data_IF_638511029367
#
_entry.id   IF_638511029367
#
_cell.length_a   1.000
_cell.length_b   1.000
_cell.length_c   1.000
_cell.angle_alpha   90.00
_cell.angle_beta   90.00
_cell.angle_gamma   90.00
#
_symmetry.space_group_name_H-M   'P 1'
#
loop_
_entity.id
_entity.type
_entity.pdbx_description
1 polymer ?
#
# COMPACT_ATOMS: atom_id res chain seq x y z
N UNK A 1 -5.26 18.77 -23.03
CA UNK A 1 -3.91 19.14 -22.47
C UNK A 1 -3.18 18.00 -23.27
N UNK A 2 -3.51 16.90 -23.36
CA UNK A 2 -3.21 15.44 -23.44
C UNK A 2 -3.16 15.07 -25.23
N UNK A 3 -3.32 15.68 -26.64
CA UNK A 3 -3.44 15.17 -27.66
C UNK A 3 -2.45 14.75 -27.60
N UNK A 4 -2.02 13.66 -28.28
CA UNK A 4 -1.02 13.32 -28.89
C UNK A 4 0.12 12.46 -27.77
N UNK A 5 -0.15 12.45 -26.49
CA UNK A 5 0.85 11.41 -25.50
C UNK A 5 -0.20 10.38 -25.40
N UNK A 6 0.58 8.94 -25.20
CA UNK A 6 0.40 7.88 -24.83
C UNK A 6 0.33 8.17 -23.20
N UNK A 7 -0.85 7.00 -23.03
CA UNK A 7 -1.70 7.00 -22.04
C UNK A 7 -0.63 6.94 -20.46
N UNK A 8 0.56 5.87 -20.92
CA UNK A 8 1.88 5.89 -19.55
C UNK A 8 2.56 7.29 -19.19
N UNK A 9 2.83 8.26 -20.83
CA UNK A 9 3.41 9.58 -20.55
C UNK A 9 2.06 10.15 -19.83
N UNK A 10 0.92 9.99 -19.96
CA UNK A 10 -0.09 11.15 -19.18
C UNK A 10 -0.16 10.81 -18.15
N UNK A 11 -0.29 9.80 -17.62
CA UNK A 11 0.18 8.96 -16.28
C UNK A 11 1.12 9.94 -15.24
N UNK A 12 1.99 9.72 -15.86
CA UNK A 12 3.07 10.11 -15.77
C UNK A 12 3.65 11.48 -15.33
N UNK A 13 2.81 12.35 -16.26
CA UNK A 13 2.67 13.74 -15.82
C UNK A 13 2.63 14.14 -14.65
N UNK A 14 1.53 13.41 -13.64
CA UNK A 14 1.24 13.46 -12.46
C UNK A 14 2.42 13.30 -11.31
N UNK A 15 3.59 12.71 -11.96
CA UNK A 15 4.70 12.81 -10.93
C UNK A 15 5.48 14.08 -10.78
N UNK A 16 6.53 14.64 -9.55
CA UNK A 16 6.41 15.86 -9.74
C UNK A 16 8.35 15.30 -9.97
N UNK A 17 8.59 15.32 -10.88
CA UNK A 17 9.88 14.79 -11.55
C UNK A 17 11.02 16.60 -10.71
N UNK A 18 10.90 17.45 -10.31
CA UNK A 18 11.81 18.18 -9.66
C UNK A 18 11.88 17.66 -8.15
N UNK A 19 11.18 17.14 -7.56
CA UNK A 19 11.05 16.30 -6.62
C UNK A 19 12.14 15.22 -6.45
N UNK A 20 11.17 14.50 -7.34
CA UNK A 20 12.20 12.96 -7.57
C UNK A 20 13.50 13.39 -7.66
N UNK A 21 13.96 14.65 -8.61
CA UNK A 21 15.02 15.16 -8.53
C UNK A 21 16.21 15.48 -7.28
N UNK A 22 15.53 16.28 -7.07
CA UNK A 22 15.90 16.56 -5.43
C UNK A 22 16.56 15.18 -4.15
N UNK A 23 15.93 14.16 -4.38
CA UNK A 23 16.28 12.82 -4.50
C UNK A 23 17.33 12.12 -4.60
N UNK A 24 17.64 12.29 -6.01
CA UNK A 24 18.16 12.03 -6.73
C UNK A 24 19.95 12.72 -7.16
N UNK A 25 19.50 14.05 -6.10
CA UNK A 25 20.77 14.84 -5.85
C UNK A 25 21.23 14.32 -4.34
N UNK A 26 20.49 14.45 -3.74
CA UNK A 26 20.65 14.18 -2.22
C UNK A 26 21.56 12.84 -1.95
N UNK A 27 21.05 11.57 -2.71
CA UNK A 27 21.99 10.60 -2.65
C UNK A 27 23.03 9.89 -4.21
N UNK A 28 23.30 11.02 -4.79
CA UNK A 28 24.24 11.18 -5.73
C UNK A 28 23.71 9.77 -6.73
N UNK A 29 22.48 10.00 -7.04
CA UNK A 29 21.59 8.77 -7.84
C UNK A 29 22.47 8.83 -9.47
N UNK A 30 23.14 10.05 -9.62
CA UNK A 30 23.34 9.92 -11.14
C UNK A 30 24.52 10.10 -11.10
N UNK A 31 25.85 10.19 -10.33
CA UNK A 31 26.88 10.17 -10.41
C UNK A 31 27.32 9.28 -11.67
N UNK A 32 28.20 9.30 -12.50
CA UNK A 32 28.76 8.45 -13.52
C UNK A 32 27.84 8.22 -14.49
N UNK A 33 26.40 8.53 -14.25
CA UNK A 33 25.49 8.10 -15.15
C UNK A 33 25.64 8.90 -16.54
N UNK A 34 25.59 7.88 -17.71
CA UNK A 34 25.65 8.60 -19.06
C UNK A 34 24.39 8.90 -19.71
N UNK A 35 23.50 7.55 -19.72
CA UNK A 35 22.24 7.44 -20.06
C UNK A 35 21.17 7.25 -19.47
N UNK A 36 21.06 5.80 -18.70
CA UNK A 36 19.92 5.88 -17.66
C UNK A 36 19.90 6.00 -16.15
N UNK A 37 19.19 6.97 -16.31
CA UNK A 37 18.79 8.07 -14.90
C UNK A 37 18.31 7.75 -14.11
N UNK A 38 18.70 7.91 -13.04
CA UNK A 38 17.45 7.34 -11.97
C UNK A 38 15.65 7.71 -12.43
N UNK A 39 15.62 8.61 -13.03
CA UNK A 39 13.97 8.77 -13.23
C UNK A 39 14.01 7.82 -14.64
N UNK A 40 14.96 7.76 -15.88
CA UNK A 40 14.51 6.68 -16.62
C UNK A 40 13.91 5.18 -15.72
N UNK A 41 15.02 5.40 -14.78
CA UNK A 41 14.72 3.59 -13.91
C UNK A 41 13.56 3.85 -13.08
N UNK A 42 13.31 4.96 -12.55
CA UNK A 42 11.25 5.18 -12.08
C UNK A 42 11.05 4.56 -13.16
N UNK A 43 10.60 5.51 -14.19
CA UNK A 43 9.65 5.11 -15.27
C UNK A 43 9.86 3.64 -15.92
N UNK A 44 11.10 2.82 -15.90
CA UNK A 44 10.70 1.69 -16.71
C UNK A 44 9.98 0.80 -15.67
N UNK A 45 10.16 0.79 -14.11
CA UNK A 45 9.63 0.31 -12.83
C UNK A 45 8.66 0.18 -13.02
N UNK A 46 7.79 1.51 -13.31
CA UNK A 46 6.36 1.86 -13.31
C UNK A 46 5.68 1.47 -14.91
N UNK A 47 6.88 1.08 -15.53
CA UNK A 47 5.86 0.75 -16.62
C UNK A 47 5.91 -1.02 -16.71
N UNK A 48 7.03 -1.29 -15.89
CA UNK A 48 6.89 -2.53 -15.28
C UNK A 48 5.85 -2.99 -14.66
N UNK A 49 5.59 -2.21 -13.49
CA UNK A 49 4.66 -2.94 -12.57
C UNK A 49 3.10 -2.57 -13.35
N UNK A 50 3.16 -1.57 -13.89
CA UNK A 50 1.31 -0.94 -14.62
C UNK A 50 1.08 -2.11 -15.87
N UNK A 51 2.23 -2.45 -16.86
CA UNK A 51 1.90 -2.88 -17.75
C UNK A 51 2.09 -4.87 -17.24
N UNK A 52 1.93 -5.38 -15.68
CA UNK A 52 2.09 -6.34 -15.56
C UNK A 52 2.66 -7.31 -15.91
N UNK A 53 4.57 -6.61 -16.32
CA UNK A 53 5.59 -7.59 -16.29
C UNK A 53 6.28 -8.91 -15.44
N UNK A 54 6.33 -9.42 -15.75
CA UNK A 54 6.83 -11.11 -14.80
C UNK A 54 8.26 -10.61 -14.61
N UNK A 55 9.06 -10.77 -15.46
CA UNK A 55 10.74 -9.99 -15.21
C UNK A 55 11.01 -9.09 -15.76
N UNK A 56 12.85 -8.85 -15.73
CA UNK A 56 13.33 -7.76 -16.30
C UNK A 56 13.37 -8.53 -17.93
N UNK A 57 13.48 -9.34 -18.01
CA UNK A 57 13.32 -10.32 -19.52
C UNK A 57 12.68 -9.42 -20.25
N UNK A 58 11.44 -10.13 -19.79
CA UNK A 58 10.05 -9.74 -20.10
C UNK A 58 10.09 -8.67 -20.34
N UNK A 59 10.19 -7.42 -19.40
CA UNK A 59 9.98 -5.96 -19.32
C UNK A 59 11.32 -5.17 -20.73
N UNK A 60 12.59 -6.21 -20.93
CA UNK A 60 13.33 -5.45 -21.84
C UNK A 60 12.59 -5.57 -22.75
N UNK A 61 11.89 -6.88 -22.97
CA UNK A 61 11.19 -7.47 -24.73
C UNK A 61 10.40 -6.52 -24.63
N UNK A 62 9.25 -6.09 -24.14
CA UNK A 62 8.44 -5.20 -24.46
C UNK A 62 9.08 -3.44 -24.60
N UNK A 63 10.14 -3.08 -24.13
CA UNK A 63 10.75 -2.46 -24.66
C UNK A 63 11.26 -2.27 -26.22
N UNK A 64 11.89 -3.30 -26.39
CA UNK A 64 12.39 -3.51 -28.01
C UNK A 64 11.11 -3.53 -28.63
N UNK A 65 10.33 -4.37 -28.58
CA UNK A 65 8.93 -4.20 -29.28
C UNK A 65 8.25 -2.48 -29.60
N UNK A 66 8.16 -2.22 -28.51
CA UNK A 66 7.80 -0.36 -28.80
C UNK A 66 9.67 0.60 -28.83
N UNK A 67 9.71 0.05 -29.05
CA UNK A 67 11.01 0.62 -29.67
C UNK A 67 11.28 2.00 -30.15
N UNK A 68 10.71 2.01 -30.98
CA UNK A 68 10.12 3.47 -31.96
C UNK A 68 8.99 4.50 -30.77
N UNK A 69 8.25 4.01 -30.01
CA UNK A 69 7.27 4.47 -28.96
C UNK A 69 8.22 5.04 -27.71
N UNK A 70 9.32 3.97 -27.41
CA UNK A 70 10.51 4.38 -26.24
C UNK A 70 10.83 6.17 -25.87
N UNK A 71 10.94 6.67 -26.74
CA UNK A 71 11.11 8.34 -26.41
C UNK A 71 9.93 9.04 -26.04
N UNK A 72 8.59 8.64 -26.08
CA UNK A 72 7.36 9.25 -25.88
C UNK A 72 6.78 8.33 -24.80
N UNK A 73 7.94 7.28 -24.27
CA UNK A 73 7.24 7.21 -22.67
C UNK A 73 8.02 7.79 -21.84
N UNK A 74 9.21 8.82 -22.43
CA UNK A 74 10.19 9.70 -21.47
C UNK A 74 11.80 8.54 -21.05
N UNK A 75 11.54 7.77 -21.83
CA UNK A 75 12.59 6.61 -21.61
C UNK A 75 13.94 7.48 -22.18
N UNK A 76 14.05 8.17 -23.07
CA UNK A 76 15.28 8.51 -24.11
C UNK A 76 14.91 7.80 -25.40
N UNK A 77 16.10 7.90 -26.06
CA UNK A 77 15.93 7.38 -27.39
C UNK A 77 17.23 6.13 -27.58
N UNK A 78 17.65 6.10 -26.18
CA UNK A 78 18.74 4.85 -26.54
C UNK A 78 17.81 3.51 -25.75
N UNK A 79 18.32 2.22 -26.53
CA UNK A 79 17.69 0.96 -26.21
C UNK A 79 18.50 0.99 -24.42
N UNK A 80 17.63 0.24 -23.45
CA UNK A 80 18.21 0.13 -22.37
C UNK A 80 18.35 -1.30 -22.30
N UNK A 81 19.79 -1.42 -21.98
CA UNK A 81 20.22 -3.33 -22.25
C UNK A 81 19.68 -3.64 -20.41
N UNK A 82 19.08 -4.92 -20.44
CA UNK A 82 18.92 -5.57 -19.66
C UNK A 82 20.33 -5.62 -18.01
N UNK A 83 21.14 -5.59 -18.96
CA UNK A 83 22.36 -5.69 -17.66
C UNK A 83 22.61 -4.39 -17.31
N UNK A 84 22.68 -3.16 -18.20
CA UNK A 84 22.39 -1.85 -17.46
C UNK A 84 21.34 -1.48 -16.20
N UNK A 85 20.17 -1.82 -16.57
CA UNK A 85 18.92 -1.97 -15.83
C UNK A 85 19.19 -2.62 -14.60
N UNK A 86 20.01 -4.07 -14.89
CA UNK A 86 20.44 -5.06 -13.07
C UNK A 86 21.06 -3.86 -12.57
N UNK A 87 21.88 -3.47 -12.78
CA UNK A 87 23.16 -2.92 -12.12
C UNK A 87 22.50 -1.54 -11.20
N UNK A 88 21.79 -0.44 -12.61
CA UNK A 88 21.40 0.16 -11.56
C UNK A 88 20.43 0.05 -10.40
N UNK A 89 19.32 -1.17 -10.47
CA UNK A 89 18.91 -1.77 -9.41
C UNK A 89 19.73 -1.91 -8.75
N UNK A 90 20.95 -2.88 -8.59
CA UNK A 90 21.81 -3.15 -7.60
C UNK A 90 22.38 -2.04 -6.81
N UNK A 91 23.38 -1.09 -7.58
CA UNK A 91 24.09 0.05 -7.35
C UNK A 91 23.75 1.11 -6.89
N UNK A 92 22.42 1.56 -7.33
CA UNK A 92 21.36 3.22 -6.78
C UNK A 92 20.65 2.94 -5.51
N UNK A 93 21.40 4.16 -4.82
CA UNK A 93 20.93 3.88 -3.49
C UNK A 93 18.95 3.82 -3.67
N UNK A 94 18.65 2.96 -3.02
CA UNK A 94 16.88 2.72 -2.65
C UNK A 94 16.67 3.71 -1.98
N UNK A 95 17.23 4.84 -1.06
CA UNK A 95 16.49 5.39 -0.48
C UNK A 95 16.12 6.77 -1.73
N UNK A 96 16.64 7.08 -2.64
CA UNK A 96 15.91 7.93 -3.68
C UNK A 96 14.23 7.18 -3.97
N UNK A 97 14.39 6.17 -4.44
CA UNK A 97 12.59 5.60 -4.85
C UNK A 97 11.87 5.52 -3.21
N UNK A 98 12.91 5.63 -1.95
CA UNK A 98 11.69 5.38 -0.83
C UNK A 98 11.36 6.54 -0.27
N UNK A 99 12.32 7.52 -0.35
CA UNK A 99 12.24 8.88 -0.36
C UNK A 99 10.83 9.74 -1.39
N UNK A 100 11.00 9.06 -2.14
CA UNK A 100 10.01 9.52 -3.31
C UNK A 100 8.57 8.86 -3.01
N UNK A 101 8.48 7.54 -2.96
CA UNK A 101 7.50 6.89 -2.30
C UNK A 101 6.67 7.69 -1.27
N UNK A 102 7.49 7.99 0.30
CA UNK A 102 6.98 8.52 1.16
C UNK A 102 6.50 9.72 0.73
N UNK A 103 6.85 10.79 -0.09
CA UNK A 103 6.48 11.84 -0.89
C UNK A 103 5.18 11.75 -1.60
N UNK A 104 5.32 10.56 -2.17
CA UNK A 104 3.81 10.18 -3.24
C UNK A 104 2.45 9.82 -1.83
N UNK A 105 3.26 8.95 -0.91
CA UNK A 105 1.93 9.01 -0.01
C UNK A 105 1.35 9.67 0.55
N UNK A 106 2.33 11.33 0.82
CA UNK A 106 1.51 12.46 1.29
C UNK A 106 0.95 12.99 0.36
N UNK A 107 1.21 13.41 -0.95
CA UNK A 107 0.63 13.85 -1.96
C UNK A 107 -1.14 13.13 -2.39
N UNK A 108 -0.90 11.49 -1.93
CA UNK A 108 -2.49 11.05 -2.58
C UNK A 108 -3.02 11.38 -1.23
N UNK A 109 -2.71 10.89 0.08
CA UNK A 109 -3.67 11.14 1.34
C UNK A 109 -3.83 12.96 1.37
N UNK A 110 -3.23 13.66 0.86
CA UNK A 110 -3.97 15.34 0.79
C UNK A 110 -4.77 15.31 -0.14
N UNK A 111 -4.61 14.79 -1.26
CA UNK A 111 -6.03 14.68 -1.92
C UNK A 111 -7.14 13.87 -1.79
N UNK A 112 -7.27 12.53 -0.83
CA UNK A 112 -7.97 11.55 -0.79
C UNK A 112 -8.43 11.80 0.81
N UNK A 113 -8.13 12.96 1.18
CA UNK A 113 -9.03 12.98 2.26
C UNK A 113 -10.79 13.31 2.69
N UNK A 114 -11.24 12.31 3.70
CA UNK A 114 -12.91 11.66 3.87
C UNK A 114 -12.69 12.54 5.90
N UNK A 115 -14.03 11.58 5.67
CA UNK A 115 -14.28 12.19 7.20
C UNK A 115 -15.74 10.88 7.71
N UNK A 116 -15.23 9.35 7.44
CA UNK A 116 -15.48 8.41 7.21
C UNK A 116 -16.18 8.36 8.92
N UNK A 117 -14.95 8.16 9.52
CA UNK A 117 -15.04 8.30 11.19
C UNK A 117 -15.72 8.85 12.02
N UNK A 118 -15.66 10.61 11.48
CA UNK A 118 -16.14 12.33 12.20
C UNK A 118 -15.32 11.62 13.46
N UNK A 119 -13.91 11.67 13.29
CA UNK A 119 -12.74 11.59 14.57
C UNK A 119 -11.99 13.04 14.39
N UNK A 120 -11.69 13.40 15.36
CA UNK A 120 -10.40 14.40 15.77
C UNK A 120 -9.42 13.58 15.36
N UNK A 121 -8.80 13.66 14.56
CA UNK A 121 -7.47 12.69 14.29
C UNK A 121 -7.58 11.81 13.38
N UNK A 122 -6.22 11.10 12.34
CA UNK A 122 -6.27 10.43 11.87
C UNK A 122 -6.61 8.90 11.90
N UNK A 123 -6.79 8.22 11.01
CA UNK A 123 -7.10 6.44 11.68
C UNK A 123 -6.70 5.80 10.90
N UNK A 124 -5.76 4.86 11.67
CA UNK A 124 -4.76 4.12 10.68
C UNK A 124 -4.74 2.69 10.97
N UNK A 125 -4.60 1.71 9.91
CA UNK A 125 -4.91 0.56 10.68
C UNK A 125 -2.56 -0.07 10.51
N UNK A 126 -2.31 -0.77 10.84
CA UNK A 126 -0.82 -1.43 11.03
C UNK A 126 -0.99 -2.78 11.11
N UNK A 127 -0.42 -3.49 9.67
CA UNK A 127 -0.13 -4.87 9.37
C UNK A 127 0.70 -4.87 8.68
N UNK A 128 1.30 -6.18 8.66
CA UNK A 128 2.48 -6.50 7.90
C UNK A 128 2.23 -7.83 6.80
N UNK A 129 2.70 -7.92 5.85
CA UNK A 129 2.62 -9.03 4.89
C UNK A 129 3.86 -9.54 4.20
N UNK A 130 4.19 -10.60 4.07
CA UNK A 130 5.34 -11.82 4.09
C UNK A 130 5.53 -12.06 2.72
N UNK A 131 6.86 -11.67 2.04
CA UNK A 131 6.83 -12.06 0.35
C UNK A 131 7.50 -13.13 0.71
N UNK A 132 7.49 -14.52 0.28
CA UNK A 132 8.57 -15.38 0.56
C UNK A 132 9.26 -15.52 -0.45
N UNK A 133 10.66 -15.49 -0.46
CA UNK A 133 12.21 -15.35 -1.26
C UNK A 133 12.59 -16.84 -1.40
N UNK A 134 13.12 -17.67 -2.48
CA UNK A 134 14.20 -18.36 -2.82
C UNK A 134 15.23 -17.92 -2.10
N UNK A 135 15.69 -18.63 -1.38
CA UNK A 135 16.66 -18.78 -0.19
C UNK A 135 17.97 -18.94 -1.37
N UNK A 136 18.48 -19.65 -1.95
CA UNK A 136 19.40 -19.97 -2.68
C UNK A 136 19.85 -18.62 -3.80
N UNK A 137 18.74 -18.01 -4.38
CA UNK A 137 18.64 -16.68 -4.59
C UNK A 137 18.42 -15.30 -3.96
N UNK A 138 18.29 -14.99 -2.62
CA UNK A 138 18.03 -14.09 -1.57
C UNK A 138 18.39 -14.63 -0.72
N UNK A 139 20.01 -14.76 -0.25
CA UNK A 139 20.72 -15.07 0.85
C UNK A 139 20.89 -14.75 2.09
N UNK A 140 20.56 -13.24 2.08
CA UNK A 140 20.69 -12.58 2.90
C UNK A 140 18.99 -12.23 3.71
N UNK A 141 18.29 -12.85 2.81
CA UNK A 141 16.51 -12.31 3.36
C UNK A 141 16.22 -13.90 4.20
N UNK A 142 17.26 -14.45 4.74
CA UNK A 142 17.01 -15.82 5.81
C UNK A 142 16.02 -15.32 6.48
N UNK A 143 15.18 -16.65 6.96
CA UNK A 143 14.01 -16.30 7.85
C UNK A 143 13.49 -17.99 8.48
N UNK A 144 14.24 -18.48 7.90
CA UNK A 144 14.42 -20.03 8.97
C UNK A 144 15.11 -20.78 7.76
N UNK A 145 15.62 -22.03 8.84
CA UNK A 145 16.72 -22.98 7.99
C UNK A 145 16.41 -22.96 6.77
N UNK A 146 15.71 -23.00 5.84
CA UNK A 146 15.17 -23.71 4.65
C UNK A 146 14.36 -22.26 3.85
N UNK A 147 13.80 -21.60 4.31
CA UNK A 147 12.95 -20.48 4.10
C UNK A 147 13.49 -18.78 4.11
N UNK A 148 13.60 -17.97 2.83
CA UNK A 148 13.91 -16.76 2.43
C UNK A 148 12.83 -16.43 2.35
N UNK A 149 12.49 -14.85 3.57
CA UNK A 149 11.44 -13.67 3.10
C UNK A 149 11.87 -12.73 3.31
N UNK A 150 11.11 -11.28 2.31
CA UNK A 150 10.81 -9.74 3.45
C UNK A 150 9.29 -10.00 3.83
N UNK A 151 9.24 -8.79 4.79
CA UNK A 151 8.06 -8.15 5.44
C UNK A 151 8.15 -7.04 4.66
N UNK A 152 7.26 -6.59 4.24
CA UNK A 152 6.21 -5.22 4.53
C UNK A 152 5.59 -4.69 5.30
N UNK A 153 5.77 -4.11 6.42
CA UNK A 153 5.39 -3.03 7.11
C UNK A 153 4.64 -2.06 7.07
N UNK A 154 3.15 -2.20 7.06
CA UNK A 154 2.95 -0.67 6.23
C UNK A 154 1.81 0.08 7.41
N UNK A 155 1.51 1.04 7.51
CA UNK A 155 0.68 1.93 8.41
C UNK A 155 -0.27 2.57 7.34
N UNK A 156 -1.46 2.15 7.12
CA UNK A 156 -2.63 2.17 6.02
C UNK A 156 -3.76 3.53 6.70
N UNK A 157 -3.50 4.33 6.01
CA UNK A 157 -4.56 5.36 6.66
C UNK A 157 -6.41 5.47 6.56
N UNK A 158 -7.12 4.78 6.89
CA UNK A 158 -8.29 4.12 6.47
C UNK A 158 -9.22 5.37 6.14
N UNK A 159 -8.94 6.52 6.47
CA UNK A 159 -9.53 7.75 5.60
C UNK A 159 -9.55 7.93 3.85
N UNK A 160 -8.04 7.80 3.77
CA UNK A 160 -7.80 8.00 2.33
C UNK A 160 -7.68 7.07 1.76
N UNK A 161 -7.41 6.13 2.25
CA UNK A 161 -6.85 4.50 1.58
C UNK A 161 -5.51 4.52 0.86
N UNK A 162 -4.75 4.88 1.47
CA UNK A 162 -3.67 5.14 0.92
C UNK A 162 -2.53 4.84 2.00
N UNK A 163 -1.48 4.31 1.96
CA UNK A 163 -0.06 4.03 2.69
C UNK A 163 0.10 5.23 3.32
N UNK A 164 0.35 5.72 4.94
CA UNK A 164 1.00 6.68 5.33
C UNK A 164 2.91 6.19 5.68
N UNK A 165 2.68 5.17 6.13
CA UNK A 165 3.92 4.70 6.11
C UNK A 165 4.26 3.20 5.80
N UNK A 166 5.61 2.79 5.64
CA UNK A 166 6.31 1.16 5.44
C UNK A 166 7.53 1.44 5.64
N UNK A 167 7.79 0.23 6.63
CA UNK A 167 8.94 -0.39 6.73
C UNK A 167 9.43 -1.64 6.13
N UNK A 168 10.63 -2.05 5.41
CA UNK A 168 11.13 -3.51 4.86
C UNK A 168 11.68 -4.15 6.00
N UNK A 169 11.76 -5.23 6.16
CA UNK A 169 12.45 -5.89 6.98
C UNK A 169 12.72 -7.48 6.29
N UNK A 170 13.27 -8.58 6.75
CA UNK A 170 13.44 -9.62 6.90
C UNK A 170 12.48 -10.21 7.51
N UNK A 171 12.09 -11.43 6.63
CA UNK A 171 10.69 -12.21 7.55
C UNK A 171 11.38 -12.90 8.81
N UNK A 172 12.47 -12.59 9.28
CA UNK A 172 12.70 -13.11 10.99
C UNK A 172 12.60 -12.31 11.79
N UNK A 173 12.26 -10.77 11.20
CA UNK A 173 11.40 -9.81 12.32
C UNK A 173 9.92 -9.88 12.93
N UNK A 174 9.63 -10.30 14.19
CA UNK A 174 8.69 -10.53 14.24
C UNK A 174 7.71 -8.47 14.34
N UNK A 175 5.97 -9.39 13.77
CA UNK A 175 5.65 -7.98 13.96
C UNK A 175 5.53 -7.29 14.70
N UNK A 176 5.23 -7.23 16.01
CA UNK A 176 5.62 -6.65 16.92
C UNK A 176 6.56 -5.86 17.16
N UNK A 177 7.31 -6.31 16.48
CA UNK A 177 8.66 -5.21 16.58
C UNK A 177 9.09 -4.12 15.77
N UNK A 178 8.10 -3.96 14.47
CA UNK A 178 8.19 -3.07 13.68
C UNK A 178 7.06 -2.15 14.05
N UNK A 179 6.32 -2.07 15.25
CA UNK A 179 6.10 -1.22 15.73
C UNK A 179 6.33 0.14 16.20
N UNK A 180 7.78 -0.20 16.61
CA UNK A 180 8.64 0.51 17.03
C UNK A 180 9.17 1.94 15.96
N UNK A 181 8.70 0.84 14.75
CA UNK A 181 9.39 1.88 13.44
C UNK A 181 7.90 3.11 13.04
N UNK A 182 6.82 2.56 13.40
CA UNK A 182 6.02 3.80 13.13
C UNK A 182 6.49 5.05 13.42
N UNK A 183 6.15 6.06 12.96
CA UNK A 183 5.99 7.69 13.57
C UNK A 183 4.91 8.09 13.72
N UNK A 184 4.47 7.66 15.51
CA UNK A 184 3.26 8.09 16.09
C UNK A 184 2.82 9.51 15.96
N UNK A 185 2.12 9.79 15.52
CA UNK A 185 1.28 11.56 15.49
C UNK A 185 0.17 11.17 16.96
N UNK A 186 0.17 12.24 17.95
CA UNK A 186 -0.51 12.83 18.75
C UNK A 186 -2.11 13.17 18.14
N UNK A 187 -2.93 12.31 19.01
CA UNK A 187 -4.70 12.70 18.78
C UNK A 187 -4.97 11.46 17.74
N UNK A 188 -3.96 10.65 17.09
CA UNK A 188 -4.06 9.98 16.05
C UNK A 188 -4.98 8.55 16.55
N UNK A 189 -5.13 7.63 15.88
CA UNK A 189 -6.02 6.28 16.31
C UNK A 189 -5.23 4.90 15.80
N UNK A 190 -4.76 4.28 15.97
CA UNK A 190 -3.99 3.13 15.80
C UNK A 190 -4.52 1.34 16.00
N UNK A 191 -4.80 1.22 14.62
CA UNK A 191 -5.62 -0.32 14.91
C UNK A 191 -4.97 -1.84 14.53
N UNK A 192 -4.66 -2.72 15.41
CA UNK A 192 -3.79 -3.59 15.50
C UNK A 192 -4.86 -4.84 15.70
N UNK A 193 -4.38 -6.18 14.61
CA UNK A 193 -4.71 -7.18 15.30
C UNK A 193 -4.03 -7.68 16.33
N UNK A 194 -4.75 -9.03 16.54
CA UNK A 194 -3.83 -10.05 18.00
C UNK A 194 -2.76 -9.88 18.00
N UNK A 195 -1.77 -10.22 16.76
CA UNK A 195 -0.17 -10.00 16.84
C UNK A 195 0.72 -8.96 17.41
N UNK A 196 0.09 -7.92 17.36
CA UNK A 196 0.72 -6.63 17.91
C UNK A 196 0.74 -6.24 19.48
N UNK A 197 -0.56 -7.43 20.62
CA UNK A 197 0.08 -6.69 21.59
C UNK A 197 0.95 -7.07 22.50
N UNK A 198 1.54 -5.62 22.10
CA UNK A 198 3.16 -4.98 22.65
C UNK A 198 3.14 -4.62 23.70
N UNK A 199 2.41 -4.74 24.76
CA UNK A 199 1.71 -3.65 26.20
C UNK A 199 3.65 -2.51 26.06
N UNK A 200 4.52 -3.06 26.01
CA UNK A 200 5.40 -1.74 25.81
C UNK A 200 5.36 -0.72 24.96
N UNK A 201 4.76 -1.18 23.38
CA UNK A 201 4.72 -0.23 22.59
C UNK A 201 3.38 0.63 22.42
N UNK A 202 2.19 -0.02 22.87
CA UNK A 202 1.07 0.36 23.27
C UNK A 202 0.67 1.35 23.94
N UNK A 203 1.87 1.24 25.31
CA UNK A 203 1.80 2.21 25.95
C UNK A 203 2.48 3.38 25.80
N UNK A 204 3.64 3.15 24.59
CA UNK A 204 4.27 4.44 23.91
C UNK A 204 3.10 5.27 23.25
N UNK A 205 1.90 4.92 22.64
CA UNK A 205 0.91 5.05 21.53
C UNK A 205 0.23 5.81 22.63
N UNK A 206 0.08 5.21 23.75
CA UNK A 206 -0.79 6.31 25.06
C UNK A 206 0.07 7.82 25.43
N UNK A 207 1.31 7.55 26.09
CA UNK A 207 2.24 8.49 26.41
C UNK A 207 2.41 9.53 24.95
N UNK A 208 2.39 9.21 23.49
CA UNK A 208 1.93 10.14 22.81
C UNK A 208 0.77 10.81 22.20
N UNK A 209 -0.53 10.63 23.72
CA UNK A 209 -1.34 11.32 23.39
C UNK A 209 -2.17 10.82 22.34
N UNK A 210 -1.61 9.66 22.09
CA UNK A 210 -2.68 8.86 20.67
C UNK A 210 -3.88 7.48 21.37
N UNK A 211 -4.41 7.10 20.75
CA UNK A 211 -5.13 6.27 20.52
C UNK A 211 -5.12 4.82 19.92
N UNK A 212 -5.48 3.37 20.76
CA UNK A 212 -5.21 2.53 19.85
C UNK A 212 -6.61 1.31 20.34
N UNK A 213 -6.67 0.88 19.24
CA UNK A 213 -7.68 -0.82 19.67
C UNK A 213 -6.72 -1.65 18.84
N UNK A 214 -6.36 -2.64 19.90
CA UNK A 214 -6.13 -4.20 19.55
C UNK A 214 -7.25 -5.22 20.25
N UNK A 215 -7.18 -6.52 19.08
CA UNK A 215 -8.02 -7.40 19.25
C UNK A 215 -6.94 -8.43 20.56
N UNK A 216 -7.89 -8.21 21.44
CA UNK A 216 -7.16 -9.04 22.76
C UNK A 216 -6.54 -10.74 22.28
N UNK A 217 -6.04 -10.63 23.09
CA UNK A 217 -5.54 -12.35 23.64
C UNK A 217 -6.06 -12.64 24.36
N UNK A 218 -6.65 -14.21 23.95
CA UNK A 218 -7.89 -14.93 25.08
C UNK A 218 -7.19 -15.34 26.52
N UNK A 219 -5.89 -15.44 26.32
CA UNK A 219 -4.91 -15.51 27.70
C UNK A 219 -4.61 -14.38 28.55
N UNK A 220 -5.43 -13.22 28.37
CA UNK A 220 -5.44 -11.76 29.05
C UNK A 220 -5.53 -11.84 30.52
N UNK A 221 -4.70 -11.77 31.59
CA UNK A 221 -5.12 -11.76 32.60
C UNK A 221 -5.57 -10.74 33.15
N UNK A 222 -6.30 -10.01 33.77
CA UNK A 222 -6.94 -8.52 34.17
C UNK A 222 -7.69 -8.59 35.56
N UNK A 223 -7.98 -7.48 36.14
CA UNK A 223 -9.05 -7.71 37.33
C UNK A 223 -10.54 -6.47 36.83
N UNK A 224 -11.86 -6.48 36.64
CA UNK A 224 -12.48 -5.54 35.85
C UNK A 224 -12.68 -4.46 37.51
N UNK A 225 -12.20 -3.06 36.87
CA UNK A 225 -12.19 -2.13 37.91
C UNK A 225 -13.95 -1.43 38.05
N UNK A 226 -14.44 -1.61 36.74
CA UNK A 226 -15.89 -1.03 36.60
C UNK A 226 -16.23 -1.45 35.13
N UNK A 227 -17.71 -1.99 35.63
CA UNK A 227 -18.16 -2.72 34.30
C UNK A 227 -19.19 -1.54 33.55
N UNK A 228 -19.87 -1.19 32.65
CA UNK A 228 -20.45 -0.36 31.98
C UNK A 228 -22.26 -0.62 31.81
N UNK A 229 -23.15 0.01 32.34
CA UNK A 229 -24.20 -1.07 32.25
C UNK A 229 -24.99 0.23 30.67
N UNK A 230 -26.33 -0.98 30.51
CA UNK A 230 -26.73 -0.92 29.20
C UNK A 230 -26.48 -0.71 28.01
N UNK A 231 -25.42 -2.04 27.74
CA UNK A 231 -24.57 -1.66 26.42
C UNK A 231 -25.57 -1.76 25.28
N UNK A 232 -25.25 -0.93 24.04
CA UNK A 232 -25.72 -1.18 22.88
C UNK A 232 -25.81 -3.01 22.47
N UNK A 233 -26.58 -3.04 20.98
CA UNK A 233 -26.78 -4.15 20.78
C UNK A 233 -25.36 -4.58 20.22
N UNK A 234 -24.84 -6.28 19.82
CA UNK A 234 -23.80 -6.40 19.76
C UNK A 234 -22.55 -6.45 20.63
N UNK A 235 -23.11 -5.53 21.59
CA UNK A 235 -21.86 -5.19 22.57
C UNK A 235 -22.18 -6.71 23.86
N UNK A 236 -21.71 -7.52 24.01
CA UNK A 236 -21.71 -8.42 25.29
C UNK A 236 -20.76 -7.95 26.09
N UNK A 237 -20.04 -6.92 26.43
CA UNK A 237 -19.35 -6.36 27.54
C UNK A 237 -18.39 -5.12 27.09
N UNK A 238 -18.47 -4.05 28.10
CA UNK A 238 -18.17 -3.05 27.86
C UNK A 238 -17.24 -2.61 29.17
N UNK A 239 -15.78 -2.96 29.71
CA UNK A 239 -15.39 -2.34 30.91
C UNK A 239 -14.30 -2.06 30.99
N UNK A 240 -13.68 -1.12 31.91
CA UNK A 240 -12.49 -0.74 32.59
C UNK A 240 -11.62 -2.01 33.51
N UNK A 241 -10.71 -2.23 32.94
CA UNK A 241 -9.65 -3.27 33.38
C UNK A 241 -8.22 -2.72 34.03
N UNK A 242 -7.51 -3.37 34.36
CA UNK A 242 -6.23 -3.34 35.08
C UNK A 242 -5.32 -4.90 34.79
N UNK A 243 -4.43 -4.78 34.38
CA UNK A 243 -3.60 -6.11 34.27
C UNK A 243 -3.17 -6.48 35.55
N UNK A 244 -3.42 -8.09 35.71
CA UNK A 244 -3.23 -8.85 36.91
C UNK A 244 -1.77 -9.41 36.80
N UNK A 245 -0.77 -9.19 35.82
CA UNK A 245 -0.12 -10.24 35.82
C UNK A 245 0.80 -9.19 35.71
N UNK A 246 2.20 -9.18 36.61
CA UNK A 246 3.18 -8.26 36.83
C UNK A 246 3.96 -7.76 35.53
N UNK A 247 4.39 -8.39 34.72
CA UNK A 247 5.04 -8.49 33.29
C UNK A 247 4.41 -7.43 32.46
N UNK A 248 2.81 -8.00 32.38
CA UNK A 248 1.93 -7.11 31.50
C UNK A 248 1.93 -5.61 32.65
N UNK A 249 0.99 -5.68 33.33
CA UNK A 249 1.63 -4.28 34.55
C UNK A 249 2.91 -3.47 34.57
N UNK A 250 3.43 -3.83 34.55
CA UNK A 250 4.82 -2.83 34.28
C UNK A 250 5.33 -2.57 33.01
N UNK A 251 4.31 -3.26 31.80
CA UNK A 251 4.60 -2.71 30.41
C UNK A 251 3.53 -1.76 30.20
N UNK A 252 2.47 -1.62 30.90
CA UNK A 252 1.19 -1.15 30.74
C UNK A 252 0.57 -0.84 32.06
N UNK A 253 1.34 0.26 33.05
CA UNK A 253 0.29 0.47 33.99
C UNK A 253 -1.12 1.05 34.60
N UNK A 254 -1.50 1.65 33.13
CA UNK A 254 -2.50 2.10 33.27
C UNK A 254 -4.02 1.41 33.14
N UNK A 255 -4.87 1.98 33.14
CA UNK A 255 -6.42 1.43 32.87
C UNK A 255 -6.46 1.33 31.50
N UNK A 256 -7.24 0.25 31.06
CA UNK A 256 -7.36 -0.25 29.69
C UNK A 256 -9.24 -0.23 29.74
N UNK A 257 -9.81 -0.03 28.26
CA UNK A 257 -10.98 -0.73 28.24
C UNK A 257 -11.18 -1.72 27.37
N UNK A 258 -11.86 -2.86 27.86
CA UNK A 258 -11.73 -4.53 27.06
C UNK A 258 -13.76 -3.90 26.73
N UNK A 259 -13.61 -4.14 25.54
CA UNK A 259 -14.97 -4.49 24.37
C UNK A 259 -15.24 -5.88 23.81
N UNK A 260 -16.43 -6.72 24.80
CA UNK A 260 -16.36 -7.50 23.75
C UNK A 260 -18.03 -7.31 22.43
N UNK A 261 -17.78 -7.41 21.53
CA UNK A 261 -18.55 -7.63 20.47
C UNK A 261 -18.69 -8.65 19.47
N UNK A 262 -19.96 -9.02 19.45
CA UNK A 262 -20.34 -9.76 18.56
C UNK A 262 -20.65 -9.53 17.43
N UNK A 263 -20.20 -10.70 16.44
CA UNK A 263 -20.05 -9.99 14.75
C UNK A 263 -21.29 -10.65 14.22
N UNK A 264 -22.37 -10.53 13.61
CA UNK A 264 -23.47 -11.67 13.03
C UNK A 264 -23.10 -11.62 11.73
N UNK A 265 -22.25 -10.62 11.20
CA UNK A 265 -21.95 -11.27 9.44
C UNK A 265 -20.67 -12.69 9.50
N UNK A 266 -20.05 -12.47 10.84
CA UNK A 266 -18.75 -13.50 10.66
C UNK A 266 -19.18 -14.37 11.80
N UNK A 267 -20.25 -14.64 12.43
CA UNK A 267 -20.57 -15.06 13.61
C UNK A 267 -20.02 -15.59 14.49
N UNK A 268 -19.06 -14.93 14.97
CA UNK A 268 -18.16 -14.59 16.14
C UNK A 268 -17.83 -13.76 17.24
N UNK A 269 -17.43 -13.83 17.90
CA UNK A 269 -16.66 -12.85 19.00
C UNK A 269 -15.52 -12.32 19.02
N UNK A 270 -15.36 -10.85 19.06
CA UNK A 270 -13.91 -10.03 19.12
C UNK A 270 -13.78 -9.18 20.56
N UNK A 271 -13.09 -9.37 21.19
CA UNK A 271 -12.04 -8.75 22.19
C UNK A 271 -11.12 -7.52 21.91
N UNK A 272 -11.78 -6.36 22.13
CA UNK A 272 -10.42 -5.62 22.16
C UNK A 272 -10.03 -4.68 23.00
N UNK A 273 -9.13 -4.50 22.90
CA UNK A 273 -8.25 -3.69 23.88
C UNK A 273 -8.36 -1.95 23.33
N UNK A 274 -8.61 -1.10 24.17
CA UNK A 274 -8.21 0.15 23.52
C UNK A 274 -8.06 1.65 25.22
N UNK A 275 -7.47 2.58 25.35
CA UNK A 275 -7.14 3.60 25.57
C UNK A 275 -8.30 4.82 25.31
N UNK A 276 -9.12 4.12 24.49
CA UNK A 276 -9.71 5.21 23.69
C UNK A 276 -10.98 5.70 24.97
N UNK A 277 -11.14 6.13 25.80
CA UNK A 277 -12.29 5.67 26.70
C UNK A 277 -13.49 6.53 26.39
N UNK A 278 -13.13 7.58 25.73
CA UNK A 278 -13.85 8.81 25.18
C UNK A 278 -15.07 8.27 23.70
N UNK A 279 -14.54 7.16 23.17
CA UNK A 279 -15.38 6.56 21.95
C UNK A 279 -16.45 5.93 22.81
N UNK A 280 -17.62 5.66 22.29
CA UNK A 280 -18.79 4.31 22.28
C UNK A 280 -18.09 3.15 21.67
N UNK A 281 -18.78 2.00 22.63
CA UNK A 281 -18.12 0.47 21.56
C UNK A 281 -18.52 0.01 20.48
N UNK A 282 -19.68 0.53 19.78
CA UNK A 282 -20.05 0.27 18.65
C UNK A 282 -18.78 1.00 17.95
N UNK A 283 -18.31 2.21 17.85
CA UNK A 283 -16.76 3.01 17.55
C UNK A 283 -16.23 2.28 17.57
N UNK A 284 -15.58 1.46 18.37
CA UNK A 284 -14.54 1.31 18.57
C UNK A 284 -14.44 -0.66 17.87
N UNK A 285 -16.03 -1.16 17.76
CA UNK A 285 -16.01 -2.06 17.26
C UNK A 285 -16.02 -1.98 14.96
N UNK A 286 -16.36 -0.51 14.67
CA UNK A 286 -16.25 -0.53 13.49
C UNK A 286 -14.53 0.10 13.04
N UNK A 287 -14.31 0.90 14.14
CA UNK A 287 -12.50 1.22 13.83
C UNK A 287 -12.02 -0.35 13.56
N UNK A 288 -12.23 -1.51 14.15
CA UNK A 288 -11.74 -2.75 14.05
C UNK A 288 -11.97 -3.18 12.79
N UNK A 289 -13.07 -2.92 12.54
CA UNK A 289 -13.85 -3.59 10.99
C UNK A 289 -13.23 -3.24 9.93
N UNK A 290 -12.74 -1.71 9.69
CA UNK A 290 -12.50 -0.89 8.77
C UNK A 290 -10.74 -1.20 8.33
N UNK A 291 -10.04 -2.30 9.76
CA UNK A 291 -8.89 -2.54 9.31
C UNK A 291 -8.85 -3.29 8.44
N UNK A 292 -9.93 -4.39 7.66
CA UNK A 292 -9.49 -5.19 6.66
C UNK A 292 -9.45 -4.64 5.45
N UNK A 293 -9.00 -3.05 5.47
CA UNK A 293 -8.97 -2.48 3.98
C UNK A 293 -7.24 -2.63 4.00
N UNK A 294 -6.49 -2.90 4.83
CA UNK A 294 -5.11 -3.03 4.66
C UNK A 294 -4.89 -4.15 4.38
N UNK A 295 -5.44 -5.23 4.40
CA UNK A 295 -5.40 -6.80 3.83
C UNK A 295 -5.60 -6.72 2.06
N UNK A 296 -6.95 -5.64 1.81
CA UNK A 296 -7.08 -5.47 0.63
C UNK A 296 -5.79 -4.49 -0.42
N UNK A 297 -5.54 -3.99 0.35
CA UNK A 297 -3.95 -3.55 -0.33
C UNK A 297 -2.88 -3.83 0.00
N UNK A 298 -2.91 -4.73 0.29
CA UNK A 298 -1.74 -5.77 0.82
C UNK A 298 -2.11 -7.29 -0.73
N UNK A 299 -3.38 -7.51 -0.45
CA UNK A 299 -3.60 -8.22 -1.84
C UNK A 299 -3.75 -7.60 -3.09
N UNK A 300 -3.74 -6.21 -3.42
CA UNK A 300 -4.00 -5.81 -4.15
C UNK A 300 -2.30 -5.60 -4.77
N UNK A 301 -1.37 -4.85 -4.14
CA UNK A 301 -0.20 -4.71 -4.09
C UNK A 301 0.83 -6.35 -4.72
N UNK A 302 0.28 -6.95 -4.14
CA UNK A 302 0.44 -8.48 -3.80
C UNK A 302 0.50 -9.19 -5.36
N UNK A 303 -0.94 -9.12 -5.78
CA UNK A 303 -1.70 -9.13 -7.43
C UNK A 303 -1.05 -8.55 -8.50
N UNK A 304 -1.32 -6.71 -8.42
CA UNK A 304 -1.28 -6.15 -9.58
C UNK A 304 0.26 -5.53 -9.78
N UNK A 305 1.16 -5.20 -8.77
CA UNK A 305 2.27 -5.00 -9.13
C UNK A 305 3.21 -5.97 -8.75
N UNK A 306 3.71 -7.23 -9.23
CA UNK A 306 4.06 -8.07 -8.99
C UNK A 306 5.39 -8.30 -8.08
N UNK A 307 5.05 -7.25 -6.62
CA UNK A 307 5.85 -7.58 -5.91
C UNK A 307 5.72 -9.59 -4.90
N UNK A 308 5.91 -10.46 -6.13
CA UNK A 308 6.13 -11.42 -5.74
C UNK A 308 7.23 -12.10 -6.36
N UNK A 309 7.59 -11.70 -7.45
CA UNK A 309 8.59 -11.89 -8.47
C UNK A 309 9.57 -10.66 -8.54
N UNK A 310 10.31 -10.56 -8.31
CA UNK A 310 11.73 -9.39 -7.98
C UNK A 310 12.21 -9.52 -9.38
N UNK A 311 12.45 -8.41 -9.95
CA UNK A 311 13.88 -7.76 -10.83
C UNK A 311 15.24 -8.20 -10.59
N UNK A 312 15.52 -8.15 -9.17
CA UNK A 312 17.01 -7.88 -8.94
C UNK A 312 16.65 -8.88 -7.53
N UNK A 313 18.29 -9.62 -6.90
CA UNK A 313 17.65 -10.37 -6.10
C UNK A 313 18.64 -9.48 -4.59
N UNK A 314 19.47 -8.60 -4.75
CA UNK A 314 19.76 -7.82 -3.98
C UNK A 314 18.80 -7.22 -2.92
N UNK A 315 19.02 -6.92 -1.62
CA UNK A 315 18.14 -5.99 -0.67
C UNK A 315 18.10 -4.58 -1.24
N UNK A 316 18.42 -4.17 -2.05
CA UNK A 316 18.66 -2.58 -2.53
C UNK A 316 17.95 -2.82 -3.56
N UNK A 317 17.45 -4.04 -5.04
CA UNK A 317 16.67 -4.38 -5.54
C UNK A 317 15.34 -4.35 -5.23
N UNK A 318 15.30 -4.92 -3.55
CA UNK A 318 14.28 -5.07 -3.62
C UNK A 318 13.31 -4.02 -3.41
N UNK A 319 14.40 -3.15 -2.34
CA UNK A 319 13.53 -2.02 -1.76
C UNK A 319 13.39 -0.78 -2.89
N UNK A 320 13.88 -1.14 -4.23
CA UNK A 320 13.76 0.03 -4.79
C UNK A 320 12.45 -0.62 -5.54
N UNK A 321 11.87 -2.18 -5.49
CA UNK A 321 11.06 -2.55 -6.48
C UNK A 321 9.71 -2.32 -5.61
N UNK A 322 9.69 -2.81 -4.15
CA UNK A 322 8.69 -2.28 -3.42
C UNK A 322 8.27 -0.86 -3.05
N UNK A 323 9.36 0.10 -3.48
CA UNK A 323 8.90 1.53 -3.03
C UNK A 323 8.37 2.04 -4.79
N UNK A 324 8.99 1.33 -6.28
CA UNK A 324 8.22 1.95 -7.27
C UNK A 324 6.76 1.46 -7.44
N UNK A 325 6.49 0.27 -6.54
CA UNK A 325 5.03 -0.31 -6.69
C UNK A 325 4.02 0.66 -5.65
N UNK A 326 4.62 1.20 -4.24
CA UNK A 326 3.87 1.92 -3.48
C UNK A 326 3.70 2.95 -4.46
N UNK A 327 4.82 3.72 -5.38
CA UNK A 327 4.59 4.99 -6.08
C UNK A 327 3.27 4.95 -6.85
N UNK A 328 3.56 3.47 -7.96
CA UNK A 328 2.85 3.32 -8.50
C UNK A 328 1.20 3.35 -8.32
N UNK A 329 1.12 2.56 -7.25
CA UNK A 329 -0.39 2.80 -6.38
C UNK A 329 -0.49 4.32 -5.79
N UNK A 330 0.47 4.93 -5.30
CA UNK A 330 -0.39 6.48 -4.76
C UNK A 330 -0.83 6.79 -6.05
N UNK A 331 0.18 6.74 -7.22
CA UNK A 331 0.06 7.62 -8.39
C UNK A 331 -1.63 6.98 -9.15
N UNK A 332 -1.89 5.93 -9.37
CA UNK A 332 -3.36 5.52 -9.28
C UNK A 332 -3.86 6.19 -8.54
N UNK A 333 -4.22 6.38 -7.23
CA UNK A 333 -5.12 6.70 -6.41
C UNK A 333 -4.88 8.45 -6.31
N UNK A 334 -4.25 9.25 -6.87
CA UNK A 334 -3.95 10.28 -7.64
C UNK A 334 -5.24 10.71 -8.57
N UNK A 335 -4.59 10.16 -9.73
CA UNK A 335 -5.24 9.81 -10.84
C UNK A 335 -6.95 9.82 -10.94
N UNK A 336 -7.06 8.72 -10.16
CA UNK A 336 -9.05 8.37 -9.42
C UNK A 336 -9.36 9.63 -8.94
N UNK A 337 -8.58 10.21 -8.20
CA UNK A 337 -9.30 11.71 -7.39
C UNK A 337 -9.04 12.42 -7.97
N UNK A 338 -8.30 12.73 -9.08
CA UNK A 338 -8.15 14.52 -9.66
C UNK A 338 -8.72 14.20 -11.22
N UNK A 339 -9.15 12.52 -11.38
CA UNK A 339 -10.40 12.79 -12.78
C UNK A 339 -11.59 12.08 -12.61
N UNK A 340 -11.36 12.19 -10.86
CA UNK A 340 -12.94 11.87 -10.31
C UNK A 340 -13.53 10.44 -10.78
N UNK A 341 -12.60 9.29 -11.26
CA UNK A 341 -13.04 8.24 -11.89
C UNK A 341 -13.91 7.16 -10.55
N UNK A 342 -14.96 6.79 -11.52
CA UNK A 342 -16.71 5.83 -10.75
C UNK A 342 -15.37 4.29 -11.00
N UNK A 343 -14.96 3.87 -11.32
CA UNK A 343 -13.94 2.63 -11.34
C UNK A 343 -13.17 2.07 -10.29
N UNK A 344 -13.22 1.16 -9.77
CA UNK A 344 -12.36 0.81 -8.58
C UNK A 344 -10.54 0.77 -9.09
N UNK A 345 -10.21 0.93 -8.16
CA UNK A 345 -8.77 1.29 -8.19
C UNK A 345 -8.11 -0.24 -9.21
N UNK A 346 -8.70 -1.58 -8.87
CA UNK A 346 -8.40 -2.65 -9.42
C UNK A 346 -8.72 -2.68 -11.19
N UNK A 347 -10.13 -1.80 -11.52
CA UNK A 347 -10.30 -1.81 -13.19
C UNK A 347 -9.84 -1.17 -13.42
N UNK A 348 -9.09 0.23 -13.29
CA UNK A 348 -8.26 1.27 -13.51
C UNK A 348 -6.78 0.71 -13.88
N UNK A 349 -6.45 -0.48 -12.76
CA UNK A 349 -5.27 -1.53 -13.14
C UNK A 349 -5.04 -2.19 -14.63
N UNK A 350 -6.24 -2.91 -14.73
CA UNK A 350 -6.88 -3.70 -15.82
C UNK A 350 -6.64 -3.08 -16.56
N UNK A 351 -6.97 -1.62 -16.82
CA UNK A 351 -7.14 -0.95 -18.32
C UNK A 351 -5.54 -0.77 -18.49
N UNK A 352 -4.95 -0.08 -17.30
CA UNK A 352 -4.07 0.37 -17.71
C UNK A 352 -3.03 -0.51 -18.27
N UNK A 353 -3.03 -1.88 -17.83
CA UNK A 353 -2.37 -3.13 -17.75
C UNK A 353 -2.36 -3.42 -19.29
N UNK A 354 -2.84 -2.99 -20.31
CA UNK A 354 -3.38 -3.29 -21.79
C UNK A 354 -3.19 -2.07 -22.61
N UNK A 355 -3.29 -0.55 -22.09
CA UNK A 355 -3.52 0.54 -22.59
C UNK A 355 -2.55 1.66 -22.52
N UNK A 356 -1.27 1.15 -22.02
CA UNK A 356 -0.22 1.87 -21.42
C UNK A 356 0.23 2.34 -22.58
N UNK A 357 0.02 2.08 -23.88
CA UNK A 357 0.75 2.42 -25.36
C UNK A 357 -0.21 3.41 -26.42
N UNK A 358 -1.55 3.37 -25.76
CA UNK A 358 -2.30 4.02 -26.64
C UNK A 358 -2.39 5.49 -26.45
N UNK A 359 -2.73 6.33 -27.16
CA UNK A 359 -3.41 7.46 -27.19
C UNK A 359 -4.42 7.87 -26.82
N UNK A 360 -5.13 7.47 -26.65
CA UNK A 360 -6.56 7.90 -25.59
C UNK A 360 -6.34 8.84 -24.45
N UNK A 361 -7.04 9.98 -24.19
CA UNK A 361 -7.41 10.76 -23.29
C UNK A 361 -7.69 9.86 -21.77
N UNK A 362 -6.94 9.88 -20.90
CA UNK A 362 -7.38 9.21 -19.65
C UNK A 362 -8.52 9.17 -19.44
N UNK A 363 -9.37 10.64 -19.48
CA UNK A 363 -10.88 10.65 -18.96
C UNK A 363 -11.85 9.64 -19.56
N UNK A 364 -11.04 9.56 -20.79
CA UNK A 364 -12.06 9.01 -21.89
C UNK A 364 -11.97 7.30 -22.00
N UNK A 365 -10.59 7.03 -21.67
CA UNK A 365 -10.32 5.55 -21.26
C UNK A 365 -10.97 4.93 -20.09
N UNK A 366 -11.29 5.68 -19.18
CA UNK A 366 -11.72 4.81 -17.91
C UNK A 366 -13.11 5.22 -18.03
N UNK A 367 -13.79 6.36 -18.66
CA UNK A 367 -15.35 6.24 -18.55
C UNK A 367 -16.13 5.03 -19.39
N UNK A 368 -17.02 4.59 -18.55
CA UNK A 368 -18.31 3.14 -18.79
C UNK A 368 -19.12 3.30 -19.43
N UNK A 369 -18.22 2.24 -20.85
CA UNK A 369 -19.27 2.69 -22.07
C UNK A 369 -20.42 2.07 -21.89
N UNK A 370 -21.74 2.91 -21.60
CA UNK A 370 -23.04 2.06 -21.40
C UNK A 370 -23.89 1.31 -23.00
N UNK A 371 -23.24 0.21 -22.29
CA UNK A 371 -23.43 -0.91 -24.35
C UNK A 371 -24.63 -0.91 -23.91
N UNK A 372 -25.41 -0.14 -23.55
CA UNK A 372 -27.40 -0.37 -23.39
C UNK A 372 -27.87 1.06 -24.27
N UNK A 373 -26.72 1.84 -24.71
CA UNK A 373 -27.09 3.46 -25.65
C UNK A 373 -26.95 2.43 -27.16
N UNK A 374 -25.83 1.59 -27.39
CA UNK A 374 -25.99 1.12 -28.82
C UNK A 374 -27.67 0.57 -28.88
N UNK A 375 -28.12 1.69 -29.93
CA UNK A 375 -29.58 1.05 -30.59
C UNK A 375 -28.94 0.63 -31.63
N UNK A 376 -29.37 -0.98 -31.88
CA UNK A 376 -29.24 -1.44 -32.83
C UNK A 376 -28.75 -0.41 -34.11
N UNK A 377 -27.67 -0.02 -34.57
CA UNK A 377 -28.14 0.52 -35.54
C UNK A 377 -28.11 -0.75 -36.94
N UNK A 378 -29.20 -0.68 -37.37
CA UNK A 378 -29.43 -1.20 -38.85
C UNK A 378 -28.95 -1.37 -39.37
N UNK A 379 -27.34 -2.17 -39.39
CA UNK A 379 -26.47 -2.36 -40.73
C UNK A 379 -27.51 -2.62 -41.96
N UNK A 380 -27.84 -2.76 -42.78
CA UNK A 380 -28.33 -3.39 -44.30
C UNK A 380 -27.76 -4.39 -44.05
N UNK A 381 -28.00 -5.57 -44.03
CA UNK A 381 -28.01 -6.91 -44.41
C UNK A 381 -27.28 -6.40 -46.10
N UNK A 382 -26.14 -6.38 -46.41
CA UNK A 382 -25.99 -6.81 -47.86
C UNK A 382 -26.98 -8.08 -48.38
N UNK A 383 -28.07 -8.17 -48.92
CA UNK A 383 -28.44 -9.43 -49.73
C UNK A 383 -27.54 -9.67 -51.10
N UNK A 384 -27.00 -10.79 -50.70
CA UNK A 384 -26.36 -11.12 -52.09
C UNK A 384 -24.55 -11.05 -52.22
N UNK A 385 -24.55 -12.66 -51.49
CA UNK A 385 -23.21 -13.00 -51.58
C UNK A 385 -22.96 -14.50 -51.28
N UNK A 386 -24.25 -15.22 -51.82
CA UNK A 386 -23.93 -16.55 -52.24
C UNK A 386 -24.88 -17.38 -52.96
N UNK A 387 -25.15 -16.63 -54.23
CA UNK A 387 -25.48 -17.62 -55.39
C UNK A 387 -24.67 -18.18 -56.55
#
# INVERSE_FOLDING_TARGET
MFQDKNVFAQLTAFLNRTQFNNYVRKYDGNRYVKHFTCWNQLLAMMFGQLSNRESLRDLIVAFEAHRAKQYHLGLGRKPIAKTTFASANQNRDYRIFEDFAFYMMEQARKKRVTDIFKLKGNVYAFDSTTIPLCLSVFWWAKFRKKKGGVKAHVLYDLESLVPAFFHISTASVYDSKAMKEIPYESGSYYVFDRGYNAFKELFKIHQHESFFVVRAKKNLQYKCCKWRRRLPKNILTDAVIEFTEYNSYRKYPEKLRLVNFYDEEQGREFAFLTNAFHLTAPEIANLYKNRWQIELFFKWLKQHLKIKKFWGTTENAVRIQISSAIIAYCLVAIVQHDLQLKRSTYEVLQILSISLMDKTPLVDLFERTDFNNFKELDCPLFPGLFD
#
